data_IF_314106423258
#
_entry.id   IF_314106423258
#
_cell.length_a   1.000
_cell.length_b   1.000
_cell.length_c   1.000
_cell.angle_alpha   90.00
_cell.angle_beta   90.00
_cell.angle_gamma   90.00
#
_symmetry.space_group_name_H-M   'P 1'
#
loop_
_entity.id
_entity.type
_entity.pdbx_description
1 polymer ?
#
# COMPACT_ATOMS: atom_id res chain seq x y z
N UNK A 1 -19.65 7.22 12.80
CA UNK A 1 -19.66 6.15 11.82
C UNK A 1 -19.08 5.18 12.24
N UNK A 2 -18.57 3.73 12.22
CA UNK A 2 -18.39 2.78 12.97
C UNK A 2 -16.87 2.59 12.19
N UNK A 3 -15.77 2.37 13.20
CA UNK A 3 -14.61 2.28 12.81
C UNK A 3 -14.17 1.76 11.63
N UNK A 4 -14.91 0.66 11.56
CA UNK A 4 -14.56 -0.26 9.69
C UNK A 4 -15.09 0.97 8.53
N UNK A 5 -16.81 1.59 8.88
CA UNK A 5 -16.63 2.37 7.97
C UNK A 5 -15.68 3.39 7.32
N UNK A 6 -15.00 4.06 8.59
CA UNK A 6 -14.24 5.05 8.35
C UNK A 6 -12.76 4.70 8.12
N UNK A 7 -12.34 3.54 7.97
CA UNK A 7 -11.53 2.85 7.70
C UNK A 7 -11.67 2.73 6.20
N UNK A 8 -12.47 2.49 5.78
CA UNK A 8 -12.90 2.41 4.33
C UNK A 8 -13.37 3.52 3.77
N UNK A 9 -13.71 4.58 3.93
CA UNK A 9 -13.84 5.89 3.87
C UNK A 9 -12.66 6.55 3.74
N UNK A 10 -11.49 6.34 4.04
CA UNK A 10 -10.00 7.01 4.39
C UNK A 10 -9.42 6.28 3.68
N UNK A 11 -10.03 4.83 2.99
CA UNK A 11 -9.16 3.92 2.06
C UNK A 11 -9.59 5.41 0.32
N UNK A 12 -10.42 5.47 0.51
CA UNK A 12 -11.16 5.49 -0.67
C UNK A 12 -11.11 7.33 -0.69
N UNK A 13 -10.58 7.97 0.20
CA UNK A 13 -9.68 9.40 0.06
C UNK A 13 -8.80 9.19 -0.43
N UNK A 14 -7.92 8.09 0.09
CA UNK A 14 -6.52 8.04 -0.20
C UNK A 14 -6.44 7.98 -1.57
N UNK A 15 -7.21 6.54 -1.77
CA UNK A 15 -7.29 6.02 -3.22
C UNK A 15 -7.26 7.43 -3.84
N UNK A 16 -8.39 8.32 -4.23
CA UNK A 16 -8.43 9.36 -4.75
C UNK A 16 -7.51 10.60 -4.74
N UNK A 17 -6.74 11.10 -3.43
CA UNK A 17 -5.67 12.14 -3.79
C UNK A 17 -4.65 11.31 -3.96
N UNK A 18 -4.30 10.26 -4.45
CA UNK A 18 -3.23 9.83 -4.63
C UNK A 18 -3.44 9.19 -5.98
N UNK A 19 -4.80 8.82 -6.19
CA UNK A 19 -4.23 8.29 -7.54
C UNK A 19 -4.53 8.79 -8.36
N UNK A 20 -5.74 9.69 -8.41
CA UNK A 20 -6.02 11.05 -9.33
C UNK A 20 -4.83 12.01 -10.12
N UNK A 21 -4.26 12.45 -9.00
CA UNK A 21 -2.87 13.51 -9.13
C UNK A 21 -1.81 12.51 -9.96
N UNK A 22 -1.84 11.67 -9.78
CA UNK A 22 -0.60 10.55 -10.12
C UNK A 22 -0.82 10.08 -11.66
N UNK A 23 -2.26 9.87 -11.91
CA UNK A 23 -2.51 9.44 -13.98
C UNK A 23 -2.20 10.48 -14.43
N UNK A 24 -1.23 10.07 -15.67
CA UNK A 24 -0.58 10.75 -16.37
C UNK A 24 -0.95 12.22 -17.36
N UNK A 25 -2.63 12.33 -17.66
CA UNK A 25 -3.08 13.24 -18.14
C UNK A 25 -3.20 14.45 -16.75
N UNK A 26 -3.46 14.32 -15.13
CA UNK A 26 -3.86 15.34 -14.65
C UNK A 26 -2.49 15.30 -14.01
N UNK A 27 -1.60 14.71 -13.89
CA UNK A 27 0.01 15.14 -13.55
C UNK A 27 0.43 16.16 -14.15
N UNK A 28 0.46 15.49 -15.27
CA UNK A 28 1.58 16.93 -16.58
C UNK A 28 0.76 18.01 -16.60
N UNK A 29 -0.60 18.36 -16.14
CA UNK A 29 -1.36 19.62 -16.39
C UNK A 29 -0.77 20.02 -15.07
N UNK A 30 -0.84 19.32 -14.10
CA UNK A 30 -0.69 20.04 -12.53
C UNK A 30 1.08 19.93 -12.77
N UNK A 31 1.88 19.49 -12.84
CA UNK A 31 3.18 19.62 -13.19
C UNK A 31 3.66 20.87 -14.04
N UNK A 32 2.80 21.08 -15.16
CA UNK A 32 2.65 22.14 -15.86
C UNK A 32 2.43 23.33 -15.53
N UNK A 33 1.62 23.53 -14.64
CA UNK A 33 1.21 24.80 -13.80
C UNK A 33 1.88 25.05 -12.64
N UNK A 34 2.52 23.86 -11.94
CA UNK A 34 3.15 24.49 -10.60
C UNK A 34 4.84 23.95 -10.46
N UNK A 35 5.12 23.50 -11.66
CA UNK A 35 6.47 22.68 -11.57
C UNK A 35 6.32 21.47 -10.98
N UNK A 36 7.83 20.66 -11.21
CA UNK A 36 7.55 19.70 -10.89
C UNK A 36 7.97 19.57 -9.03
N UNK A 37 8.98 20.47 -8.84
CA UNK A 37 8.99 20.11 -6.80
C UNK A 37 7.91 20.53 -6.29
N UNK A 38 7.00 21.72 -6.19
CA UNK A 38 5.90 22.11 -5.76
C UNK A 38 4.84 20.81 -6.02
N UNK A 39 4.37 20.38 -6.92
CA UNK A 39 3.51 18.96 -7.43
C UNK A 39 4.32 18.24 -6.33
N UNK A 40 5.24 17.77 -6.67
CA UNK A 40 5.75 16.39 -5.47
C UNK A 40 5.84 16.64 -4.00
N UNK A 41 5.77 18.15 -3.48
CA UNK A 41 6.00 18.53 -2.32
C UNK A 41 4.06 18.72 -1.55
N UNK A 42 3.36 19.06 -2.53
CA UNK A 42 1.85 19.04 -1.83
C UNK A 42 1.52 17.74 -1.99
N UNK A 43 1.72 16.84 -3.25
CA UNK A 43 1.32 15.97 -3.64
C UNK A 43 1.96 14.46 -2.23
N UNK A 44 2.80 14.53 -2.16
CA UNK A 44 2.93 13.94 -1.06
C UNK A 44 2.64 14.44 0.61
N UNK A 45 2.45 16.13 0.66
CA UNK A 45 1.67 16.64 2.11
C UNK A 45 0.15 15.87 2.08
N UNK A 46 -0.65 16.02 0.76
CA UNK A 46 -2.02 15.56 1.01
C UNK A 46 -1.87 14.08 1.10
N UNK A 47 -1.00 13.22 0.51
CA UNK A 47 -0.67 11.89 0.64
C UNK A 47 -0.84 11.44 1.91
N UNK A 48 -0.01 12.08 2.93
CA UNK A 48 0.38 12.01 4.12
C UNK A 48 -0.91 12.19 5.32
N UNK A 49 -1.22 13.51 4.86
CA UNK A 49 -2.51 13.42 5.86
C UNK A 49 -3.71 12.90 5.82
N UNK A 50 -4.07 12.21 4.78
CA UNK A 50 -5.03 11.47 4.72
C UNK A 50 -4.61 10.24 5.10
N UNK A 51 -3.18 9.35 4.77
CA UNK A 51 -2.59 8.04 5.35
C UNK A 51 -2.22 7.91 6.49
N UNK A 52 -1.60 8.57 7.01
CA UNK A 52 -1.44 8.89 8.24
C UNK A 52 -2.89 8.62 9.45
N UNK A 53 -3.99 9.44 9.08
CA UNK A 53 -5.01 9.36 9.94
C UNK A 53 -5.71 8.14 9.30
N UNK A 54 -5.48 7.10 8.28
CA UNK A 54 -6.37 6.05 8.02
C UNK A 54 -5.10 4.78 9.23
N UNK A 55 -3.89 4.94 9.11
CA UNK A 55 -3.24 4.02 9.79
C UNK A 55 -3.58 4.23 11.42
N UNK A 56 -3.24 5.49 11.77
CA UNK A 56 -3.92 5.82 13.01
C UNK A 56 -5.11 5.24 13.73
N UNK A 57 -6.46 5.49 12.99
CA UNK A 57 -7.69 4.82 12.97
C UNK A 57 -7.80 3.48 13.51
N UNK A 58 -6.84 2.89 11.86
CA UNK A 58 -6.89 1.91 12.49
C UNK A 58 -5.95 1.03 13.33
N UNK A 59 -5.03 1.68 14.06
CA UNK A 59 -4.35 0.66 14.92
C UNK A 59 -5.24 1.44 16.68
N UNK A 60 -5.90 2.68 16.55
CA UNK A 60 -6.77 2.72 17.69
C UNK A 60 -7.97 1.31 17.88
N UNK A 61 -8.41 0.92 16.69
CA UNK A 61 -9.97 0.32 16.05
C UNK A 61 -9.38 -0.65 15.76
N UNK A 62 -8.40 -1.75 16.34
CA UNK A 62 -7.40 -2.96 15.55
C UNK A 62 -8.07 -4.01 16.57
N UNK A 63 -8.95 -4.89 15.80
CA UNK A 63 -9.95 -6.16 16.13
C UNK A 63 -10.91 -5.33 16.64
N UNK A 64 -11.40 -5.05 15.95
CA UNK A 64 -13.30 -4.32 16.25
C UNK A 64 -14.27 -4.62 15.43
N UNK A 65 -15.21 -5.01 15.29
CA UNK A 65 -16.67 -5.08 15.29
C UNK A 65 -16.80 -6.49 15.09
N UNK A 66 -17.79 -7.12 14.15
CA UNK A 66 -18.15 -8.67 14.00
C UNK A 66 -16.35 -9.19 13.29
N UNK A 67 -16.30 -10.54 14.02
CA UNK A 67 -15.42 -11.00 13.38
C UNK A 67 -15.99 -12.07 12.39
N UNK A 68 -15.31 -11.93 11.47
CA UNK A 68 -15.47 -12.83 9.96
C UNK A 68 -15.30 -14.19 10.26
N UNK A 69 -14.20 -14.53 10.72
CA UNK A 69 -13.90 -15.44 10.54
C UNK A 69 -12.64 -15.67 11.84
N UNK A 70 -12.55 -17.35 12.22
CA UNK A 70 -11.36 -17.84 13.23
C UNK A 70 -10.25 -18.08 12.83
N UNK A 71 -8.77 -17.92 13.13
CA UNK A 71 -7.78 -18.30 12.73
C UNK A 71 -7.11 -19.53 13.79
N UNK A 72 -7.08 -20.56 13.98
CA UNK A 72 -6.31 -21.58 14.52
C UNK A 72 -5.51 -22.22 13.51
N UNK A 73 -4.33 -21.94 13.51
CA UNK A 73 -2.88 -22.26 12.75
C UNK A 73 -2.55 -23.71 13.49
N UNK A 74 -1.87 -24.83 12.96
CA UNK A 74 -0.80 -25.59 13.17
C UNK A 74 0.68 -24.60 13.19
N UNK A 75 1.63 -25.61 13.77
CA UNK A 75 2.64 -25.04 13.29
C UNK A 75 3.47 -24.92 11.99
N UNK A 76 3.24 -25.47 11.68
CA UNK A 76 3.34 -25.47 9.75
C UNK A 76 2.97 -24.24 8.95
N UNK A 77 1.82 -24.19 9.71
CA UNK A 77 1.37 -22.99 9.07
C UNK A 77 1.83 -21.38 9.23
N UNK A 78 2.06 -21.13 10.57
CA UNK A 78 2.93 -20.28 11.04
C UNK A 78 3.97 -20.11 10.51
N UNK A 79 4.59 -20.97 10.28
CA UNK A 79 6.10 -20.63 9.04
C UNK A 79 6.05 -20.16 8.25
N UNK A 80 4.64 -20.92 7.47
CA UNK A 80 4.75 -20.55 5.91
C UNK A 80 4.48 -18.99 6.15
N UNK A 81 3.57 -18.94 6.60
CA UNK A 81 3.39 -17.06 6.62
C UNK A 81 4.10 -16.05 7.28
N UNK A 82 5.29 -16.43 8.38
CA UNK A 82 6.19 -15.97 8.86
C UNK A 82 6.79 -15.88 7.16
N UNK A 83 7.62 -17.10 6.96
CA UNK A 83 8.68 -17.05 5.28
C UNK A 83 8.04 -15.92 4.43
N UNK A 84 6.43 -16.21 4.10
CA UNK A 84 5.71 -15.12 3.10
C UNK A 84 6.24 -13.71 3.15
N UNK A 85 5.75 -13.78 4.82
CA UNK A 85 6.28 -12.26 5.28
C UNK A 85 7.15 -11.54 5.27
N UNK A 86 8.08 -12.23 5.30
CA UNK A 86 9.93 -12.16 4.85
C UNK A 86 9.87 -11.77 3.10
N UNK A 87 9.29 -12.98 2.45
CA UNK A 87 9.23 -12.36 1.39
C UNK A 87 9.00 -10.89 1.14
N UNK A 88 7.75 -10.94 1.43
CA UNK A 88 6.75 -9.15 1.33
C UNK A 88 8.15 -7.93 1.64
N UNK A 89 8.69 -8.53 2.86
CA UNK A 89 9.64 -7.33 3.17
C UNK A 89 10.93 -6.99 2.31
N UNK A 90 11.39 -8.00 1.89
CA UNK A 90 12.27 -8.59 0.86
C UNK A 90 12.03 -7.27 -0.43
N UNK A 91 10.81 -7.36 -0.90
CA UNK A 91 9.87 -6.81 -2.20
C UNK A 91 10.28 -5.39 -1.91
N UNK A 92 9.41 -4.91 -0.97
CA UNK A 92 9.33 -3.50 -0.13
C UNK A 92 10.50 -3.41 0.01
N UNK A 93 11.36 -3.70 0.88
CA UNK A 93 13.05 -3.34 0.74
C UNK A 93 13.36 -3.14 -0.29
N UNK A 94 13.85 -3.67 -1.19
CA UNK A 94 14.50 -3.86 -2.06
C UNK A 94 14.35 -3.17 -3.27
N UNK A 95 12.65 -2.85 -3.24
CA UNK A 95 12.00 -1.66 -4.31
C UNK A 95 12.48 -0.82 -3.62
N UNK A 96 12.20 -0.58 -2.86
CA UNK A 96 12.57 1.11 -2.55
C UNK A 96 13.99 1.37 -2.27
N UNK A 97 15.00 0.50 -1.71
CA UNK A 97 16.41 0.85 -1.70
C UNK A 97 16.96 1.44 -3.26
N UNK A 98 16.37 0.96 -4.52
CA UNK A 98 17.10 0.62 -5.62
C UNK A 98 16.15 1.32 -6.88
N UNK A 99 16.87 2.21 -7.24
CA UNK A 99 16.13 2.84 -8.55
C UNK A 99 15.07 2.24 -9.39
N UNK A 100 14.05 2.63 -9.26
CA UNK A 100 13.03 2.14 -10.30
C UNK A 100 13.31 2.30 -11.46
N UNK A 101 13.11 1.60 -12.35
CA UNK A 101 12.36 1.89 -14.32
C UNK A 101 10.97 2.63 -14.01
N UNK A 102 10.09 2.55 -13.30
CA UNK A 102 8.77 2.98 -12.72
C UNK A 102 8.64 3.85 -11.95
N UNK A 103 9.84 4.85 -11.97
CA UNK A 103 10.29 5.83 -11.08
C UNK A 103 9.00 7.02 -11.53
N UNK A 104 8.64 7.70 -10.55
CA UNK A 104 7.98 9.00 -10.98
C UNK A 104 8.50 10.48 -11.42
N UNK A 105 9.70 10.22 -10.44
CA UNK A 105 10.90 11.23 -10.20
C UNK A 105 11.34 11.08 -11.32
N UNK A 106 11.61 10.49 -12.69
CA UNK A 106 11.94 11.05 -14.20
C UNK A 106 13.69 10.55 -14.42
N UNK A 107 14.09 9.68 -13.14
CA UNK A 107 15.33 9.65 -13.31
C UNK A 107 15.80 8.03 -13.49
N UNK A 108 14.83 7.19 -13.55
CA UNK A 108 14.74 5.71 -13.44
C UNK A 108 15.88 4.89 -14.22
N UNK A 109 17.12 4.35 -13.78
CA UNK A 109 18.03 3.85 -14.47
C UNK A 109 17.57 2.09 -15.65
N UNK A 110 17.60 2.44 -16.37
CA UNK A 110 17.01 1.21 -17.09
C UNK A 110 17.42 -0.03 -16.93
N UNK A 111 18.70 0.06 -16.13
CA UNK A 111 19.48 -1.49 -15.58
C UNK A 111 18.66 -1.97 -14.31
N UNK A 112 18.25 -2.86 -15.05
CA UNK A 112 17.57 -4.05 -13.91
C UNK A 112 18.62 -4.65 -12.95
N UNK A 113 18.09 -4.13 -11.72
CA UNK A 113 18.98 -4.82 -10.34
C UNK A 113 18.29 -5.29 -9.08
N UNK A 114 18.44 -6.10 -8.61
CA UNK A 114 17.86 -6.73 -7.75
C UNK A 114 16.21 -6.99 -7.62
N UNK A 115 15.38 -6.99 -7.12
CA UNK A 115 14.27 -7.23 -6.89
C UNK A 115 13.55 -7.10 -7.99
N UNK A 116 13.75 -5.63 -8.92
CA UNK A 116 13.59 -5.64 -10.14
C UNK A 116 13.52 -6.49 -11.28
N UNK A 117 14.65 -7.26 -11.27
CA UNK A 117 14.63 -8.35 -12.05
C UNK A 117 13.76 -9.28 -11.87
N UNK A 118 12.86 -9.35 -10.83
CA UNK A 118 11.50 -10.42 -10.44
C UNK A 118 10.63 -9.70 -10.59
N UNK A 119 9.99 -8.67 -10.78
CA UNK A 119 8.92 -7.95 -11.12
C UNK A 119 9.13 -5.87 -11.20
N UNK A 120 7.94 -5.31 -12.26
CA UNK A 120 8.31 -3.91 -12.01
C UNK A 120 7.57 -3.26 -11.35
N UNK A 121 7.45 -4.12 -10.21
CA UNK A 121 6.38 -3.32 -9.27
C UNK A 121 6.54 -3.82 -7.75
N UNK A 122 7.92 -3.86 -7.16
CA UNK A 122 8.18 -4.90 -6.06
C UNK A 122 7.48 -4.41 -5.18
N UNK A 123 7.30 -2.83 -4.61
CA UNK A 123 7.34 -2.32 -3.51
C UNK A 123 5.24 -2.70 -3.93
N UNK A 124 4.67 -2.79 -4.74
CA UNK A 124 3.46 -3.06 -4.93
C UNK A 124 2.91 -4.46 -4.28
N UNK A 125 3.59 -5.41 -4.97
CA UNK A 125 3.81 -6.70 -4.83
C UNK A 125 3.91 -7.35 -3.59
N UNK A 126 5.05 -6.35 -2.69
CA UNK A 126 5.48 -6.34 -1.41
C UNK A 126 4.23 -6.16 -0.57
N UNK A 127 3.54 -4.79 -0.74
CA UNK A 127 2.25 -4.14 -0.03
C UNK A 127 1.25 -5.21 -0.47
N UNK A 128 1.12 -5.67 -1.63
CA UNK A 128 -0.31 -6.55 -1.73
C UNK A 128 -0.24 -8.06 -0.96
N UNK A 129 1.05 -8.45 -0.83
CA UNK A 129 1.46 -9.96 -0.03
C UNK A 129 0.70 -9.51 1.10
N UNK A 130 1.87 -8.28 1.82
CA UNK A 130 1.57 -7.84 3.38
C UNK A 130 -0.25 -8.08 3.62
N UNK A 131 -0.47 -7.14 3.03
CA UNK A 131 -2.23 -6.77 3.13
C UNK A 131 -2.63 -8.39 3.14
N UNK A 132 -2.64 -9.38 2.30
CA UNK A 132 -3.11 -11.16 1.68
C UNK A 132 -2.78 -11.75 3.10
N UNK A 133 -1.28 -11.92 3.75
CA UNK A 133 -0.69 -12.78 4.89
C UNK A 133 -1.18 -12.28 5.99
N UNK A 134 -1.73 -10.66 6.21
CA UNK A 134 -2.40 -10.28 7.32
C UNK A 134 -4.02 -10.44 7.76
N UNK A 135 -4.63 -11.04 6.36
CA UNK A 135 -5.67 -11.04 6.43
C UNK A 135 -6.27 -12.76 6.47
N UNK A 136 -5.78 -13.20 6.88
CA UNK A 136 -4.99 -14.73 6.89
C UNK A 136 -5.70 -15.24 8.54
N UNK A 137 -4.88 -14.16 9.34
CA UNK A 137 -4.42 -14.53 10.75
C UNK A 137 -6.09 -13.32 11.26
N UNK A 138 -6.20 -12.27 10.64
CA UNK A 138 -7.16 -11.16 10.90
C UNK A 138 -8.48 -11.19 10.46
N UNK A 139 -9.28 -11.51 11.65
CA UNK A 139 -10.78 -11.70 11.19
C UNK A 139 -11.56 -10.75 11.35
N UNK A 140 -10.93 -9.78 12.31
CA UNK A 140 -12.17 -9.11 12.31
C UNK A 140 -12.64 -8.00 11.06
N UNK A 141 -13.80 -7.15 10.99
CA UNK A 141 -14.72 -6.72 10.31
C UNK A 141 -13.29 -4.96 10.28
N UNK A 142 -12.55 -4.60 11.15
CA UNK A 142 -11.79 -3.66 11.38
C UNK A 142 -10.18 -3.69 10.80
N UNK A 143 -9.89 -4.68 10.86
CA UNK A 143 -8.62 -5.35 10.25
C UNK A 143 -8.61 -6.02 8.79
N UNK A 144 -9.54 -6.61 8.40
CA UNK A 144 -10.06 -6.60 7.19
C UNK A 144 -10.50 -5.55 5.84
N UNK A 145 -10.91 -4.12 6.49
CA UNK A 145 -11.46 -3.13 5.96
C UNK A 145 -9.84 -2.45 5.75
N UNK A 146 -9.07 -2.87 6.92
CA UNK A 146 -8.00 -2.11 6.69
C UNK A 146 -6.86 -2.88 5.30
N UNK A 147 -6.52 -3.78 5.97
CA UNK A 147 -5.20 -4.89 5.49
C UNK A 147 -5.90 -5.29 3.94
N UNK A 148 -7.39 -5.43 3.73
CA UNK A 148 -7.87 -5.55 2.30
C UNK A 148 -7.70 -4.12 1.24
N UNK A 149 -7.41 -3.12 1.91
CA UNK A 149 -6.80 -1.91 1.12
C UNK A 149 -5.51 -2.40 0.51
N UNK A 150 -4.77 -2.91 0.66
CA UNK A 150 -3.51 -3.36 0.39
C UNK A 150 -2.92 -3.64 -0.66
N UNK A 151 -3.87 -5.09 -1.21
CA UNK A 151 -3.90 -6.00 -2.23
C UNK A 151 -4.37 -5.44 -3.24
N UNK A 152 -6.02 -4.33 -3.01
CA UNK A 152 -6.49 -3.80 -3.88
C UNK A 152 -5.60 -2.22 -4.49
N UNK A 153 -5.07 -1.89 -3.51
CA UNK A 153 -3.97 -0.58 -4.52
C UNK A 153 -3.00 -1.23 -5.15
N UNK A 154 -2.51 -2.58 -4.83
CA UNK A 154 -1.29 -3.29 -5.41
C UNK A 154 -1.65 -3.88 -6.87
N UNK A 155 -3.31 -4.06 -7.20
CA UNK A 155 -3.56 -4.54 -8.22
C UNK A 155 -3.79 -3.19 -9.41
N UNK A 156 -4.35 -2.52 -8.57
CA UNK A 156 -4.85 -1.47 -9.37
C UNK A 156 -3.28 -0.41 -9.88
N UNK A 157 -2.40 -0.44 -8.67
CA UNK A 157 -1.28 0.08 -9.21
C UNK A 157 -0.27 -0.24 -9.67
N UNK A 158 -0.18 -1.95 -9.86
CA UNK A 158 0.67 -2.81 -11.02
C UNK A 158 -0.03 -2.59 -12.76
#
# INVERSE_FOLDING_TARGET
MGATSAIVGLWVAFAVTHMVPSSPGVRSRLVGALGERAFMAIYSLVSFAVFVPLVWVYLENRHVGPQLWEFHPGTLLLWILHVLMGVALVLVVGGVAQPSPASMAGSGSMELRGVHRLTRHPVFMGLGLIGLLHLIPQGYASDVAFFGGLPVFAIIGC
#
